data_IF_813781760712
#
_entry.id   IF_813781760712
#
_cell.length_a   1.000
_cell.length_b   1.000
_cell.length_c   1.000
_cell.angle_alpha   90.00
_cell.angle_beta   90.00
_cell.angle_gamma   90.00
#
_symmetry.space_group_name_H-M   'P 1'
#
loop_
_entity.id
_entity.type
_entity.pdbx_description
1 polymer ?
#
# COMPACT_ATOMS: atom_id res chain seq x y z
N UNK A 1 -0.38 1.74 -19.33
CA UNK A 1 0.25 1.58 -18.48
C UNK A 1 0.14 0.08 -16.98
N UNK A 2 1.51 -0.29 -16.61
CA UNK A 2 0.83 -1.68 -15.62
C UNK A 2 -0.18 -1.38 -14.69
N UNK A 3 -1.64 -2.14 -14.40
CA UNK A 3 -2.27 -1.97 -13.31
C UNK A 3 -1.90 -3.19 -12.56
N UNK A 4 -2.03 -3.27 -11.28
CA UNK A 4 -2.20 -4.51 -10.06
C UNK A 4 -2.81 -4.09 -9.61
N UNK A 5 -4.09 -5.32 -9.61
CA UNK A 5 -5.04 -5.63 -8.42
C UNK A 5 -4.68 -6.79 -7.97
N UNK A 6 -4.75 -6.06 -6.37
CA UNK A 6 -4.61 -7.57 -5.58
C UNK A 6 -6.31 -7.79 -5.05
N UNK A 7 -6.44 -8.77 -5.24
CA UNK A 7 -8.18 -9.24 -5.16
C UNK A 7 -9.00 -9.29 -3.81
N UNK A 8 -7.70 -9.46 -2.83
CA UNK A 8 -8.93 -9.09 -1.21
C UNK A 8 -7.51 -9.00 -0.11
N UNK A 9 -7.76 -7.89 0.43
CA UNK A 9 -8.58 -6.81 -0.25
C UNK A 9 -8.34 -6.40 -1.47
N UNK A 10 -9.64 -5.81 -2.02
CA UNK A 10 -9.44 -5.10 -3.88
C UNK A 10 -8.64 -3.80 -3.31
N UNK A 11 -7.45 -3.98 -3.57
CA UNK A 11 -6.48 -2.63 -4.42
C UNK A 11 -5.82 -2.62 -5.79
N UNK A 12 -6.45 -1.23 -5.79
CA UNK A 12 -5.99 -0.96 -7.49
C UNK A 12 -4.92 0.01 -7.12
N UNK A 13 -3.92 -0.41 -7.71
CA UNK A 13 -2.74 0.31 -7.91
C UNK A 13 -2.43 0.67 -9.55
N UNK A 14 -2.57 1.90 -9.75
CA UNK A 14 -2.36 2.45 -10.66
C UNK A 14 -0.58 3.37 -10.87
N UNK A 15 -0.26 2.96 -11.68
CA UNK A 15 1.68 3.68 -12.36
C UNK A 15 0.99 5.79 -12.67
N UNK A 16 0.79 6.67 -11.78
CA UNK A 16 0.83 8.10 -12.35
C UNK A 16 1.93 8.51 -13.09
N UNK A 17 2.96 8.97 -12.53
CA UNK A 17 4.43 9.31 -13.10
C UNK A 17 5.62 8.61 -13.03
N UNK A 18 6.81 8.83 -13.41
CA UNK A 18 8.02 8.19 -13.42
C UNK A 18 8.65 9.45 -13.84
N UNK A 19 10.02 9.18 -12.50
CA UNK A 19 10.88 10.37 -12.27
C UNK A 19 11.55 9.90 -13.27
N UNK A 20 12.42 11.12 -13.96
CA UNK A 20 13.56 11.12 -15.08
C UNK A 20 14.61 11.49 -14.35
N UNK A 21 14.84 12.08 -13.32
CA UNK A 21 16.22 12.33 -12.39
C UNK A 21 16.77 10.98 -11.53
N UNK A 22 16.04 10.50 -11.00
CA UNK A 22 15.74 9.95 -9.65
C UNK A 22 15.42 7.93 -10.07
N UNK A 23 15.39 7.30 -9.92
CA UNK A 23 14.93 5.88 -9.78
C UNK A 23 13.59 5.72 -9.00
N UNK A 24 12.57 6.18 -9.51
CA UNK A 24 11.43 6.45 -8.59
C UNK A 24 10.01 6.65 -9.21
N UNK A 25 8.78 6.36 -8.82
CA UNK A 25 7.67 6.64 -9.78
C UNK A 25 6.67 7.08 -8.56
N UNK A 26 5.65 8.04 -8.82
CA UNK A 26 4.17 8.15 -8.55
C UNK A 26 3.02 7.31 -8.62
N UNK A 27 2.89 6.54 -7.33
CA UNK A 27 1.27 5.92 -7.33
C UNK A 27 0.05 6.32 -7.22
N UNK A 28 -0.99 5.96 -7.56
CA UNK A 28 -1.80 6.24 -6.62
C UNK A 28 -2.57 4.58 -6.28
N UNK A 29 -3.08 4.79 -5.32
CA UNK A 29 -3.54 3.48 -4.95
C UNK A 29 -5.36 3.82 -3.94
N UNK A 30 -6.09 2.79 -4.79
CA UNK A 30 -7.28 3.06 -4.58
C UNK A 30 -7.75 1.94 -3.79
N UNK A 31 -8.52 2.31 -2.35
CA UNK A 31 -9.12 1.27 -1.70
C UNK A 31 -10.44 1.14 -1.42
N UNK A 32 -11.42 0.31 -2.15
CA UNK A 32 -12.78 0.37 -1.59
C UNK A 32 -13.24 -0.84 -1.39
N UNK A 33 -14.11 -0.54 0.12
CA UNK A 33 -14.79 -1.76 0.80
C UNK A 33 -15.94 -1.01 0.88
N UNK A 34 -16.88 -2.37 1.13
CA UNK A 34 -18.24 -1.84 1.02
C UNK A 34 -18.59 -2.90 2.26
N UNK A 35 -18.90 -2.69 3.29
CA UNK A 35 -19.61 -3.57 4.60
C UNK A 35 -20.91 -3.21 4.40
N UNK A 36 -21.71 -4.69 4.88
CA UNK A 36 -23.15 -4.02 5.08
C UNK A 36 -23.74 -3.06 5.61
N UNK A 37 -22.83 -1.73 6.29
CA UNK A 37 -23.76 -0.66 6.40
C UNK A 37 -22.76 0.44 6.45
N UNK A 38 -22.05 0.02 6.07
CA UNK A 38 -20.52 1.12 5.60
C UNK A 38 -20.04 1.03 3.96
N UNK A 39 -19.51 1.99 3.80
CA UNK A 39 -18.86 2.07 2.36
C UNK A 39 -17.91 3.29 2.85
N UNK A 40 -16.31 2.34 2.93
CA UNK A 40 -15.16 3.61 2.88
C UNK A 40 -14.32 2.89 1.77
N UNK A 41 -13.93 4.29 1.05
CA UNK A 41 -13.37 4.41 -0.02
C UNK A 41 -12.06 5.26 0.65
N UNK A 42 -10.73 5.08 0.53
CA UNK A 42 -9.34 5.20 0.57
C UNK A 42 -8.96 5.75 -0.76
N UNK A 43 -7.94 7.10 -0.85
CA UNK A 43 -7.57 7.12 -2.18
C UNK A 43 -6.21 7.61 -1.57
N UNK A 44 -4.91 6.94 -1.66
CA UNK A 44 -3.41 7.88 -1.75
C UNK A 44 -2.57 7.99 -2.68
N UNK A 45 -2.11 9.07 -3.18
CA UNK A 45 -0.97 9.08 -3.67
C UNK A 45 0.20 9.40 -3.28
N UNK A 46 1.56 8.76 -3.65
CA UNK A 46 2.94 8.91 -3.05
C UNK A 46 4.05 8.30 -3.87
N UNK A 47 5.16 9.11 -3.80
CA UNK A 47 6.48 8.65 -4.24
C UNK A 47 6.82 7.12 -3.81
N UNK A 48 7.54 6.35 -4.73
CA UNK A 48 8.14 5.30 -4.08
C UNK A 48 9.22 5.14 -4.99
N UNK A 49 10.64 4.78 -4.32
CA UNK A 49 11.54 4.27 -5.32
C UNK A 49 11.82 2.89 -5.63
N UNK A 50 11.92 2.95 -6.91
CA UNK A 50 11.76 1.54 -7.92
C UNK A 50 12.66 0.26 -7.10
N UNK A 51 13.86 0.71 -6.23
CA UNK A 51 14.33 -0.71 -5.13
C UNK A 51 13.20 -0.66 -4.19
N UNK A 52 12.44 -0.21 -3.84
CA UNK A 52 11.65 -0.65 -2.14
C UNK A 52 10.10 -1.14 -2.99
N UNK A 53 9.91 -0.98 -4.14
CA UNK A 53 8.83 -1.38 -5.23
C UNK A 53 9.21 -2.95 -5.66
N UNK A 54 9.90 -3.42 -5.99
CA UNK A 54 10.82 -4.47 -6.07
C UNK A 54 10.73 -5.55 -4.96
N UNK A 55 11.28 -4.78 -3.50
CA UNK A 55 11.13 -6.08 -2.76
C UNK A 55 10.18 -5.90 -1.93
N UNK A 56 9.27 -4.87 -2.08
CA UNK A 56 7.63 -5.00 -2.11
C UNK A 56 6.57 -6.02 -2.80
N UNK A 57 7.03 -6.08 -4.22
CA UNK A 57 6.48 -7.29 -4.54
C UNK A 57 7.23 -8.79 -4.47
N UNK A 58 8.30 -8.69 -4.74
CA UNK A 58 8.94 -10.01 -4.14
C UNK A 58 8.47 -10.66 -2.60
N UNK A 59 8.34 -9.62 -1.66
CA UNK A 59 7.58 -10.25 -0.32
C UNK A 59 5.71 -10.25 -0.71
N UNK A 60 5.32 -10.10 -1.11
CA UNK A 60 4.13 -10.44 -1.96
C UNK A 60 4.14 -11.77 -2.42
N UNK A 61 5.31 -11.88 -3.39
CA UNK A 61 5.12 -13.31 -4.38
C UNK A 61 5.59 -14.30 -3.07
N UNK A 62 6.64 -14.02 -2.28
CA UNK A 62 6.88 -15.18 -1.26
C UNK A 62 5.78 -15.25 -0.39
N UNK A 63 4.98 -14.81 -0.11
CA UNK A 63 3.71 -14.82 0.90
C UNK A 63 3.88 -14.54 2.33
N UNK A 64 5.31 -13.69 2.27
CA UNK A 64 6.03 -12.93 3.47
C UNK A 64 4.65 -11.78 3.80
N UNK A 65 5.47 -10.63 4.46
CA UNK A 65 5.00 -9.70 5.22
C UNK A 65 5.58 -8.72 4.27
N UNK A 66 5.13 -8.27 3.44
CA UNK A 66 5.37 -7.09 2.79
C UNK A 66 4.98 -5.61 2.98
N UNK A 67 6.25 -4.91 3.01
CA UNK A 67 6.18 -3.20 3.22
C UNK A 67 6.52 -2.16 2.32
N UNK A 68 5.68 -1.31 2.14
CA UNK A 68 6.07 -0.25 1.43
C UNK A 68 5.80 1.25 1.99
N UNK A 69 6.63 1.98 2.07
CA UNK A 69 6.94 2.92 2.17
C UNK A 69 7.07 3.94 1.01
N UNK A 70 7.14 5.63 1.40
CA UNK A 70 6.74 6.62 0.82
C UNK A 70 8.38 7.11 0.42
N UNK A 71 8.65 7.87 -0.42
CA UNK A 71 10.09 8.76 0.05
C UNK A 71 10.46 9.27 1.17
N UNK A 72 9.09 9.37 1.59
CA UNK A 72 9.68 10.30 2.79
C UNK A 72 9.55 9.65 4.14
N UNK A 73 9.30 8.53 4.08
CA UNK A 73 9.17 7.76 5.35
C UNK A 73 7.84 8.31 6.41
N UNK A 74 7.17 8.60 5.63
CA UNK A 74 5.92 9.20 6.15
C UNK A 74 4.78 8.58 5.97
N UNK A 75 4.74 7.40 4.65
CA UNK A 75 3.37 6.50 4.63
C UNK A 75 3.76 5.50 4.64
N UNK A 76 3.11 4.55 5.46
CA UNK A 76 3.08 3.58 5.49
C UNK A 76 2.63 1.87 4.69
N UNK A 77 2.51 1.24 4.07
CA UNK A 77 1.41 -0.37 3.22
C UNK A 77 2.21 -1.13 4.00
N UNK A 78 1.60 -1.98 4.83
CA UNK A 78 2.09 -3.19 5.31
C UNK A 78 0.85 -3.99 4.90
N UNK A 79 0.91 -5.38 4.13
CA UNK A 79 0.57 -6.30 3.54
C UNK A 79 0.71 -7.80 4.00
N UNK A 80 0.21 -8.88 4.98
CA UNK A 80 0.49 -10.00 5.38
C UNK A 80 -0.33 -10.91 4.66
N UNK A 81 0.70 -11.62 3.64
CA UNK A 81 -0.84 -12.48 2.88
C UNK A 81 -0.99 -13.69 3.94
N UNK A 82 -0.02 -14.23 4.79
CA UNK A 82 -0.76 -15.59 6.07
C UNK A 82 -1.74 -15.46 6.70
N UNK A 83 -1.79 -13.96 7.04
CA UNK A 83 -3.12 -13.16 7.59
C UNK A 83 -4.02 -12.63 7.03
N UNK A 84 -4.00 -12.07 5.60
CA UNK A 84 -5.03 -11.32 4.97
C UNK A 84 -5.15 -10.38 5.50
N UNK A 85 -3.77 -9.85 5.70
CA UNK A 85 -3.82 -8.00 6.48
C UNK A 85 -3.43 -6.76 5.56
N UNK A 86 -4.04 -5.67 5.59
CA UNK A 86 -3.47 -4.73 4.99
C UNK A 86 -3.75 -4.10 6.22
N UNK A 87 -2.78 -3.23 6.31
CA UNK A 87 -2.68 -1.59 6.75
C UNK A 87 -2.17 -0.63 6.11
N UNK A 88 -3.13 0.50 6.12
CA UNK A 88 -2.08 2.24 5.85
C UNK A 88 -2.35 2.75 7.11
N UNK A 89 -0.77 3.32 6.95
CA UNK A 89 -0.44 4.11 8.62
C UNK A 89 0.09 4.67 7.70
N UNK A 90 0.13 6.47 8.86
CA UNK A 90 1.12 7.37 8.93
C UNK A 90 2.02 7.68 9.99
N UNK A 91 3.05 7.76 9.96
CA UNK A 91 3.97 8.66 10.87
C UNK A 91 3.43 9.50 11.55
N UNK A 92 3.57 9.78 13.01
CA UNK A 92 3.24 10.70 13.57
C UNK A 92 4.33 11.40 14.14
N UNK A 93 3.63 12.73 15.00
CA UNK A 93 5.24 13.99 15.51
C UNK A 93 5.80 12.81 16.18
N UNK A 94 5.86 11.89 16.90
CA UNK A 94 6.46 10.85 17.67
C UNK A 94 7.33 9.25 16.84
N UNK A 95 7.48 9.78 15.57
CA UNK A 95 8.13 9.21 14.52
C UNK A 95 7.35 7.80 14.48
N UNK A 96 5.88 7.26 15.37
CA UNK A 96 5.57 6.00 15.42
C UNK A 96 4.80 6.05 14.40
N UNK A 97 4.50 4.83 13.73
CA UNK A 97 3.08 4.67 12.74
C UNK A 97 1.98 4.36 13.11
N UNK A 98 0.87 5.21 12.91
CA UNK A 98 -0.04 5.23 13.61
C UNK A 98 -1.13 4.57 11.93
N UNK A 99 -1.97 3.60 12.60
CA UNK A 99 -3.04 3.04 11.49
C UNK A 99 -4.05 4.02 11.06
N UNK A 100 -4.13 4.29 9.73
CA UNK A 100 -5.62 5.08 9.34
C UNK A 100 -6.55 4.43 9.07
N UNK A 101 -6.31 3.24 8.62
CA UNK A 101 -7.16 2.08 7.78
C UNK A 101 -6.50 0.33 7.94
N UNK A 102 -6.69 -0.76 8.33
CA UNK A 102 -6.74 -1.97 8.64
C UNK A 102 -7.82 -2.62 8.08
N UNK A 103 -7.46 -3.82 7.82
CA UNK A 103 -8.32 -5.03 7.32
C UNK A 103 -8.06 -6.11 7.49
N UNK A 104 -8.51 -6.78 8.05
CA UNK A 104 -8.26 -8.46 8.43
C UNK A 104 -9.05 -9.31 7.98
N UNK A 105 -9.08 -10.12 7.22
CA UNK A 105 -10.25 -10.81 6.53
C UNK A 105 -10.69 -12.02 8.06
N UNK A 106 -11.84 -11.64 8.65
CA UNK A 106 -12.38 -12.41 9.19
C UNK A 106 -12.17 -14.05 8.97
N UNK A 107 -12.22 -14.89 9.62
CA UNK A 107 -11.88 -16.19 10.12
C UNK A 107 -13.38 -16.67 10.11
#
# INVERSE_FOLDING_TARGET
MPEIEITYPKIKINLLEIDDHIPSFKISMYHHNQGMRYENSYYYEFWIKTEDWDIFINNLKEKKKAVLLDMNDNHRITICNSVMYLNFSNKNEYLEYKSICSFVKPV
#
